data_IF_345941908473
#
_entry.id   IF_345941908473
#
_cell.length_a   1.000
_cell.length_b   1.000
_cell.length_c   1.000
_cell.angle_alpha   90.00
_cell.angle_beta   90.00
_cell.angle_gamma   90.00
#
_symmetry.space_group_name_H-M   'P 1'
#
loop_
_entity.id
_entity.type
_entity.pdbx_description
1 polymer ?
#
# COMPACT_ATOMS: atom_id res chain seq x y z
N UNK A 1 -50.42 7.87 -14.78
CA UNK A 1 -49.51 7.00 -14.54
C UNK A 1 -48.00 7.54 -14.21
N UNK A 2 -46.98 7.86 -14.84
CA UNK A 2 -45.95 8.55 -14.71
C UNK A 2 -45.74 8.76 -13.31
N UNK A 3 -46.43 10.08 -12.57
CA UNK A 3 -46.39 10.82 -11.52
C UNK A 3 -46.53 9.66 -10.46
N UNK A 4 -47.47 8.69 -10.27
CA UNK A 4 -47.72 8.00 -9.50
C UNK A 4 -46.57 6.90 -9.24
N UNK A 5 -46.11 6.75 -10.06
CA UNK A 5 -44.88 5.69 -9.81
C UNK A 5 -43.79 6.14 -9.69
N UNK A 6 -43.46 7.89 -9.85
CA UNK A 6 -42.43 8.34 -9.27
C UNK A 6 -42.87 8.57 -7.63
N UNK A 7 -44.19 8.61 -7.38
CA UNK A 7 -44.62 8.70 -5.74
C UNK A 7 -44.16 7.57 -5.23
N UNK A 8 -44.73 6.50 -5.69
CA UNK A 8 -44.57 5.06 -5.15
C UNK A 8 -43.18 4.50 -4.83
N UNK A 9 -41.89 4.94 -5.70
CA UNK A 9 -40.51 4.53 -5.59
C UNK A 9 -40.47 5.75 -4.40
N UNK A 10 -40.58 6.95 -4.16
CA UNK A 10 -40.11 7.70 -3.04
C UNK A 10 -40.42 6.92 -1.33
N UNK A 11 -41.68 6.28 -1.56
CA UNK A 11 -42.01 5.90 -0.27
C UNK A 11 -41.24 4.60 0.41
N UNK A 12 -40.43 3.72 -0.58
CA UNK A 12 -40.28 2.92 -0.59
C UNK A 12 -38.39 2.42 0.46
N UNK A 13 -38.22 3.91 0.86
CA UNK A 13 -36.52 4.34 1.06
C UNK A 13 -37.14 4.93 2.99
N UNK A 14 -37.48 3.77 3.96
CA UNK A 14 -37.79 3.73 5.33
C UNK A 14 -37.54 2.93 5.69
N UNK A 15 -36.49 1.98 5.91
CA UNK A 15 -35.76 1.03 6.52
C UNK A 15 -35.14 1.21 7.40
N UNK A 16 -35.94 1.64 8.42
CA UNK A 16 -35.02 1.32 10.34
C UNK A 16 -34.64 0.14 10.35
N UNK A 17 -33.33 -0.47 10.65
CA UNK A 17 -32.99 -1.58 10.71
C UNK A 17 -32.93 -1.54 12.56
N UNK A 18 -33.76 -1.76 13.14
CA UNK A 18 -33.68 -1.90 14.56
C UNK A 18 -33.46 -2.85 15.23
N UNK A 19 -32.41 -3.44 16.18
CA UNK A 19 -31.45 -4.40 17.08
C UNK A 19 -32.67 -4.66 17.92
N UNK A 20 -33.26 -5.86 18.28
CA UNK A 20 -33.76 -6.63 19.01
C UNK A 20 -32.99 -7.48 19.96
N UNK A 21 -33.04 -7.66 21.19
CA UNK A 21 -32.66 -8.68 22.11
C UNK A 21 -33.62 -9.39 23.02
N UNK A 22 -33.88 -10.90 22.89
CA UNK A 22 -34.69 -11.54 23.42
C UNK A 22 -34.03 -13.01 23.89
N UNK A 23 -34.83 -13.59 24.85
CA UNK A 23 -34.97 -14.54 25.57
C UNK A 23 -35.45 -15.31 24.85
N UNK A 24 -34.93 -16.59 24.53
CA UNK A 24 -35.82 -18.25 24.42
C UNK A 24 -36.46 -18.61 24.93
N UNK A 25 -37.29 -19.62 25.27
CA UNK A 25 -37.93 -20.45 26.05
C UNK A 25 -36.76 -21.65 27.28
N UNK A 26 -35.50 -21.33 25.90
CA UNK A 26 -34.41 -22.46 26.77
C UNK A 26 -33.48 -21.58 27.35
N UNK A 27 -33.34 -20.15 27.87
CA UNK A 27 -32.57 -19.19 28.36
C UNK A 27 -31.92 -18.59 27.62
N UNK A 28 -31.63 -18.53 26.47
CA UNK A 28 -30.29 -18.78 25.68
C UNK A 28 -30.86 -16.92 25.00
N UNK A 29 -29.84 -15.67 24.98
CA UNK A 29 -30.22 -14.62 24.24
C UNK A 29 -30.25 -14.90 22.47
N UNK A 30 -31.45 -13.99 22.10
CA UNK A 30 -31.09 -13.89 21.09
C UNK A 30 -31.76 -12.85 20.22
N UNK A 31 -30.38 -12.42 19.51
CA UNK A 31 -30.76 -11.17 18.89
C UNK A 31 -31.34 -11.07 17.35
N UNK A 32 -32.57 -10.55 17.26
CA UNK A 32 -33.54 -10.24 16.06
C UNK A 32 -33.46 -8.71 15.43
N UNK A 33 -33.99 -8.36 14.41
CA UNK A 33 -34.30 -7.47 13.46
C UNK A 33 -36.20 -7.21 13.62
N UNK A 34 -36.42 -8.00 13.85
CA UNK A 34 -38.29 -8.32 14.09
C UNK A 34 -38.45 -7.99 15.56
N UNK A 35 -39.43 -7.12 16.08
CA UNK A 35 -40.00 -7.05 17.45
C UNK A 35 -40.91 -8.61 17.68
N UNK A 36 -40.51 -9.47 18.58
CA UNK A 36 -40.96 -10.70 19.11
C UNK A 36 -41.62 -9.72 20.92
N UNK A 37 -42.40 -10.48 21.50
CA UNK A 37 -43.23 -9.98 22.81
C UNK A 37 -42.24 -10.25 23.61
N UNK A 38 -41.71 -9.69 24.41
CA UNK A 38 -40.57 -9.22 25.14
C UNK A 38 -39.36 -9.00 25.31
N UNK A 39 -38.99 -8.81 23.72
CA UNK A 39 -37.55 -8.12 23.39
C UNK A 39 -37.66 -6.90 23.43
N UNK A 40 -36.42 -6.32 24.18
CA UNK A 40 -36.02 -5.11 24.53
C UNK A 40 -35.15 -4.43 23.72
N UNK A 41 -35.83 -3.39 22.99
CA UNK A 41 -34.87 -2.83 21.85
C UNK A 41 -33.52 -2.09 22.77
N UNK A 42 -32.52 -3.17 22.21
CA UNK A 42 -31.14 -2.18 22.02
C UNK A 42 -30.75 -1.18 22.02
N UNK A 43 -30.66 -0.35 22.48
CA UNK A 43 -29.62 1.21 22.59
C UNK A 43 -28.90 1.02 22.79
N UNK A 44 -27.93 1.03 21.36
CA UNK A 44 -26.69 0.92 21.25
C UNK A 44 -26.03 1.98 21.58
N UNK A 45 -25.10 2.27 22.79
CA UNK A 45 -24.57 3.40 22.58
C UNK A 45 -23.31 3.51 21.42
N UNK A 46 -23.65 5.02 21.43
CA UNK A 46 -22.65 5.43 20.43
C UNK A 46 -21.28 5.08 20.56
N UNK A 47 -20.48 4.59 19.52
CA UNK A 47 -19.63 3.90 19.50
C UNK A 47 -18.31 4.68 19.64
N UNK A 48 -17.96 5.24 20.67
CA UNK A 48 -16.81 6.07 20.64
C UNK A 48 -16.03 6.23 19.48
N UNK A 49 -16.25 7.26 18.90
CA UNK A 49 -15.60 7.51 17.54
C UNK A 49 -14.06 7.60 17.68
N UNK A 50 -13.25 6.56 17.71
CA UNK A 50 -11.95 7.09 17.90
C UNK A 50 -11.23 8.33 17.11
N UNK A 51 -11.06 9.22 17.65
CA UNK A 51 -10.10 10.72 17.23
C UNK A 51 -9.06 10.20 17.28
N UNK A 52 -7.93 9.73 16.02
CA UNK A 52 -6.79 9.46 16.21
C UNK A 52 -6.20 10.76 16.68
N UNK A 53 -5.14 9.90 17.47
CA UNK A 53 -4.04 11.49 18.20
C UNK A 53 -4.00 12.60 16.85
N UNK A 54 -3.84 13.86 16.93
CA UNK A 54 -3.26 14.06 15.82
C UNK A 54 -2.17 13.80 15.42
N UNK A 55 -2.00 12.86 14.55
CA UNK A 55 -0.89 12.15 13.83
C UNK A 55 0.04 13.94 13.28
N UNK A 56 0.98 14.11 14.22
CA UNK A 56 1.60 15.35 13.66
C UNK A 56 1.49 14.92 12.01
N UNK A 57 0.50 15.68 11.34
CA UNK A 57 1.01 15.81 9.98
C UNK A 57 2.17 16.43 9.72
N UNK A 58 3.12 15.36 9.29
CA UNK A 58 4.47 16.26 8.53
C UNK A 58 3.67 16.05 7.63
N UNK A 59 2.87 17.45 7.37
CA UNK A 59 2.47 18.19 6.40
C UNK A 59 3.94 17.63 5.21
N UNK A 60 3.46 16.33 4.52
CA UNK A 60 4.07 16.20 3.00
C UNK A 60 3.29 17.48 2.65
N UNK A 61 3.88 18.65 2.67
CA UNK A 61 3.42 19.65 2.02
C UNK A 61 4.61 19.27 0.70
N UNK A 62 3.45 18.69 -0.54
CA UNK A 62 4.65 19.09 -1.89
C UNK A 62 5.60 20.19 -1.54
N UNK A 63 6.47 19.73 -1.32
CA UNK A 63 8.02 20.63 -1.44
C UNK A 63 7.25 21.34 -2.98
N UNK A 64 6.74 22.36 -2.37
CA UNK A 64 6.73 23.52 -3.83
C UNK A 64 7.81 23.48 -3.97
N UNK A 65 8.09 23.48 -5.06
CA UNK A 65 9.23 23.19 -6.03
C UNK A 65 9.65 24.81 -6.28
N UNK A 66 10.21 25.32 -4.83
CA UNK A 66 11.15 26.50 -5.13
C UNK A 66 11.78 26.23 -6.42
N UNK A 67 11.22 27.37 -7.34
CA UNK A 67 11.81 27.36 -8.61
C UNK A 67 13.22 27.87 -8.59
N UNK A 68 13.94 26.24 -8.33
CA UNK A 68 15.17 26.98 -8.32
C UNK A 68 15.30 26.18 -10.04
N UNK A 69 16.01 26.63 -11.09
CA UNK A 69 16.04 26.46 -12.69
C UNK A 69 16.00 24.62 -12.75
N UNK A 70 14.73 24.67 -13.56
CA UNK A 70 14.89 23.34 -13.94
C UNK A 70 15.42 22.61 -14.86
N UNK A 71 16.57 22.20 -14.35
CA UNK A 71 17.38 21.39 -14.61
C UNK A 71 17.11 20.21 -15.38
N UNK A 72 15.58 19.36 -14.16
CA UNK A 72 15.44 18.00 -15.06
C UNK A 72 13.89 18.33 -15.25
N UNK A 73 13.78 17.93 -16.45
CA UNK A 73 12.28 17.76 -17.13
C UNK A 73 11.24 16.71 -16.63
N UNK A 74 12.37 15.66 -16.33
CA UNK A 74 11.57 13.93 -15.99
C UNK A 74 12.32 13.59 -15.34
N UNK A 75 11.84 12.42 -14.28
CA UNK A 75 12.58 11.49 -13.86
C UNK A 75 11.48 10.50 -13.33
N UNK A 76 11.53 9.55 -13.42
CA UNK A 76 10.77 8.28 -13.59
C UNK A 76 11.49 7.12 -13.23
N UNK A 77 11.01 6.08 -13.24
CA UNK A 77 11.94 4.36 -12.51
C UNK A 77 10.72 4.01 -13.67
N UNK A 78 11.68 3.11 -14.54
CA UNK A 78 11.33 2.39 -15.61
C UNK A 78 11.43 1.06 -15.35
N UNK A 79 12.26 0.34 -14.53
CA UNK A 79 12.36 -0.85 -14.12
C UNK A 79 12.32 -0.94 -12.96
N UNK A 80 11.36 -1.64 -11.41
CA UNK A 80 10.18 -2.40 -12.20
C UNK A 80 9.21 -1.65 -12.46
N UNK A 81 8.07 -2.38 -13.10
CA UNK A 81 6.92 -1.53 -13.73
C UNK A 81 6.62 -1.47 -11.93
N UNK A 82 5.10 -0.58 -12.35
CA UNK A 82 3.96 -0.36 -11.52
C UNK A 82 3.49 -1.99 -10.95
N UNK A 83 3.00 -2.21 -9.65
CA UNK A 83 2.76 -3.45 -9.37
C UNK A 83 3.39 -4.82 -9.65
N UNK A 84 4.56 -4.77 -9.95
CA UNK A 84 5.19 -5.89 -10.82
C UNK A 84 5.56 -6.59 -9.64
N UNK A 85 5.30 -8.27 -9.94
CA UNK A 85 5.74 -9.29 -9.06
C UNK A 85 6.55 -9.95 -9.60
N UNK A 86 7.97 -10.02 -8.66
CA UNK A 86 9.14 -10.11 -8.99
C UNK A 86 9.64 -11.89 -8.24
N UNK A 87 9.83 -12.63 -9.02
CA UNK A 87 10.35 -13.97 -8.43
C UNK A 87 11.43 -14.46 -8.32
N UNK A 88 11.97 -14.07 -7.39
CA UNK A 88 13.54 -14.30 -7.51
C UNK A 88 13.86 -14.49 -5.87
N UNK A 89 14.43 -15.86 -5.63
CA UNK A 89 14.95 -16.78 -4.40
C UNK A 89 16.20 -15.86 -3.87
N UNK A 90 17.15 -14.90 -4.62
CA UNK A 90 17.99 -14.40 -3.96
C UNK A 90 17.76 -12.95 -3.36
N UNK A 91 16.47 -12.53 -3.76
CA UNK A 91 15.88 -11.28 -3.57
C UNK A 91 17.03 -10.27 -3.89
N UNK A 92 17.00 -10.33 -5.16
CA UNK A 92 17.88 -9.54 -6.08
C UNK A 92 16.38 -8.80 -7.00
N UNK A 93 16.48 -7.26 -6.65
CA UNK A 93 15.67 -6.41 -7.67
C UNK A 93 17.05 -5.37 -8.27
N UNK A 94 16.60 -5.14 -9.59
CA UNK A 94 17.27 -4.14 -10.01
C UNK A 94 16.42 -2.84 -10.97
N UNK A 95 16.48 -1.93 -10.51
CA UNK A 95 15.99 -0.89 -10.64
C UNK A 95 17.21 0.22 -11.71
N UNK A 96 15.95 0.57 -12.60
CA UNK A 96 16.62 1.91 -13.76
C UNK A 96 15.84 2.60 -13.84
N UNK A 97 15.92 3.91 -13.52
CA UNK A 97 15.13 4.93 -13.85
C UNK A 97 15.80 5.95 -14.89
N UNK A 98 15.09 6.81 -15.83
CA UNK A 98 15.40 7.19 -16.37
C UNK A 98 14.90 8.78 -16.15
N UNK A 99 15.79 9.29 -16.22
CA UNK A 99 16.24 11.09 -16.34
C UNK A 99 16.61 12.03 -17.37
N UNK A 100 15.54 13.01 -17.81
CA UNK A 100 16.07 14.04 -18.81
C UNK A 100 15.44 15.08 -18.18
N UNK A 101 16.92 15.70 -18.78
CA UNK A 101 18.37 15.47 -18.96
C UNK A 101 19.10 14.82 -18.16
N UNK A 102 20.18 13.83 -18.79
CA UNK A 102 21.14 13.04 -17.71
C UNK A 102 21.65 13.56 -16.81
N UNK A 103 22.04 12.77 -15.72
CA UNK A 103 22.62 13.29 -14.22
C UNK A 103 23.80 14.00 -14.81
N UNK A 104 23.31 15.34 -14.19
CA UNK A 104 24.93 16.39 -14.15
C UNK A 104 25.49 16.44 -13.06
N UNK A 105 26.65 15.41 -13.12
CA UNK A 105 27.86 14.96 -12.54
C UNK A 105 28.73 16.15 -12.37
N UNK A 106 29.17 17.07 -13.32
CA UNK A 106 29.31 18.49 -12.81
C UNK A 106 29.05 19.07 -11.71
N UNK A 107 27.81 19.43 -11.48
CA UNK A 107 27.21 19.64 -10.75
C UNK A 107 27.12 18.76 -9.39
N UNK A 108 27.62 17.62 -9.19
CA UNK A 108 27.86 16.51 -7.88
C UNK A 108 26.72 16.35 -8.17
N UNK A 109 25.52 16.43 -8.74
CA UNK A 109 24.16 15.67 -8.61
C UNK A 109 24.25 14.07 -8.66
N UNK A 110 23.32 13.48 -7.39
CA UNK A 110 23.50 12.30 -7.19
C UNK A 110 22.10 11.70 -6.83
N UNK A 111 21.87 10.07 -7.38
CA UNK A 111 20.54 9.71 -7.13
C UNK A 111 20.49 9.39 -5.53
N UNK A 112 19.38 9.37 -5.32
CA UNK A 112 18.75 8.72 -3.26
C UNK A 112 18.05 8.27 -3.99
N UNK A 113 18.22 7.03 -4.02
CA UNK A 113 16.79 5.58 -3.92
C UNK A 113 15.49 5.37 -1.99
N UNK A 114 14.88 5.26 -2.60
CA UNK A 114 14.12 5.02 -1.14
C UNK A 114 13.56 3.76 -1.52
N UNK A 115 13.34 3.18 -0.56
CA UNK A 115 12.55 1.90 -0.20
C UNK A 115 11.89 1.75 1.16
N UNK A 116 10.17 1.86 0.75
CA UNK A 116 9.47 1.96 1.49
C UNK A 116 8.81 3.54 2.61
N UNK A 117 9.37 4.28 1.76
CA UNK A 117 10.07 6.05 2.14
C UNK A 117 11.25 6.12 2.95
N UNK A 118 11.82 5.48 3.32
CA UNK A 118 13.26 5.10 4.03
C UNK A 118 14.46 5.42 2.86
N UNK A 119 15.90 5.98 3.00
CA UNK A 119 16.51 6.25 1.99
C UNK A 119 17.68 4.73 2.16
N UNK A 120 17.51 4.25 1.15
CA UNK A 120 18.45 3.18 0.55
C UNK A 120 19.75 3.19 0.34
N UNK A 121 20.96 3.21 1.02
CA UNK A 121 21.96 3.40 1.21
C UNK A 121 22.64 4.65 0.94
N UNK A 122 24.02 4.83 0.00
CA UNK A 122 23.99 6.63 0.07
C UNK A 122 23.49 7.13 -1.43
N UNK A 123 23.61 8.60 -1.40
CA UNK A 123 22.95 8.78 -3.07
C UNK A 123 24.25 8.38 -3.85
N UNK A 124 23.88 7.77 -5.09
CA UNK A 124 24.90 7.53 -6.20
C UNK A 124 25.00 8.37 -7.66
N UNK A 125 25.89 8.13 -8.16
CA UNK A 125 26.70 8.67 -9.78
C UNK A 125 25.75 8.44 -10.99
N UNK A 126 24.52 7.36 -10.49
CA UNK A 126 23.91 6.50 -11.90
C UNK A 126 22.19 6.22 -11.28
N UNK A 127 21.40 6.18 -12.50
CA UNK A 127 20.23 6.15 -12.29
C UNK A 127 19.42 4.60 -12.43
N UNK A 128 20.36 3.72 -12.12
CA UNK A 128 20.39 2.44 -11.79
C UNK A 128 21.00 1.73 -10.74
N UNK A 129 20.00 0.74 -10.07
CA UNK A 129 20.58 0.33 -8.61
C UNK A 129 20.31 -1.15 -8.42
N UNK A 130 20.64 -2.00 -7.91
CA UNK A 130 20.85 -3.38 -7.70
C UNK A 130 20.43 -3.86 -6.17
N UNK A 131 20.03 -4.11 -5.69
CA UNK A 131 19.37 -4.62 -4.15
C UNK A 131 19.33 -5.90 -4.33
N UNK A 132 20.23 -6.33 -3.29
CA UNK A 132 20.31 -7.81 -3.30
C UNK A 132 19.81 -8.06 -1.93
N UNK A 133 19.41 -9.35 -2.06
CA UNK A 133 18.93 -9.74 -0.16
C UNK A 133 17.21 -9.70 0.49
N UNK A 134 16.55 -8.81 -0.69
CA UNK A 134 15.22 -8.46 -0.26
C UNK A 134 14.48 -9.78 -0.08
N UNK A 135 14.09 -9.31 1.41
CA UNK A 135 12.82 -10.08 1.79
C UNK A 135 11.89 -10.60 0.78
N UNK A 136 10.93 -11.61 0.89
CA UNK A 136 9.82 -11.17 0.44
C UNK A 136 8.53 -10.40 1.02
N UNK A 137 7.55 -9.84 0.13
CA UNK A 137 7.09 -8.65 0.61
C UNK A 137 6.51 -7.94 -0.53
N UNK A 138 5.71 -6.48 -0.17
CA UNK A 138 5.65 -5.50 -0.80
C UNK A 138 6.48 -4.67 -0.44
N UNK A 139 6.85 -3.99 -1.59
CA UNK A 139 7.96 -2.64 -1.09
C UNK A 139 7.21 -1.63 -2.26
N UNK A 140 7.86 -0.20 -2.05
CA UNK A 140 7.58 1.04 -2.34
C UNK A 140 8.64 1.60 -2.88
N UNK A 141 9.09 1.74 -4.02
CA UNK A 141 10.65 2.55 -4.38
C UNK A 141 9.74 3.95 -4.69
N UNK A 142 10.82 4.83 -4.79
CA UNK A 142 10.95 6.23 -4.94
C UNK A 142 12.64 6.59 -5.32
N UNK A 143 13.00 7.42 -6.12
CA UNK A 143 14.07 7.73 -5.74
C UNK A 143 14.19 9.56 -6.62
N UNK A 144 15.30 10.16 -5.74
CA UNK A 144 15.39 11.98 -5.89
C UNK A 144 16.52 12.22 -6.21
N UNK A 145 16.86 13.11 -6.91
CA UNK A 145 17.99 14.11 -7.12
C UNK A 145 18.26 14.39 -6.71
N UNK A 146 19.29 14.81 -6.03
CA UNK A 146 20.02 15.55 -5.17
C UNK A 146 20.85 16.19 -5.58
N UNK A 147 21.58 17.32 -4.80
CA UNK A 147 22.40 18.51 -5.29
C UNK A 147 24.10 17.93 -4.53
N UNK A 148 24.62 18.85 -4.14
CA UNK A 148 26.16 18.32 -3.35
C UNK A 148 25.64 19.14 -1.99
N UNK A 149 24.39 19.75 -1.82
CA UNK A 149 24.32 20.08 -0.17
C UNK A 149 22.74 19.08 0.16
N UNK A 150 22.86 18.12 -0.66
CA UNK A 150 21.64 17.26 -0.33
C UNK A 150 20.33 17.55 -0.38
N UNK A 151 19.96 18.82 -1.20
CA UNK A 151 18.72 19.69 -2.00
C UNK A 151 18.14 18.68 -2.38
N UNK A 152 16.52 18.45 -2.75
CA UNK A 152 15.99 17.74 -3.72
C UNK A 152 15.95 18.57 -5.12
N UNK A 153 16.40 17.96 -6.13
CA UNK A 153 16.29 19.05 -7.60
C UNK A 153 14.76 17.63 -8.34
N UNK A 154 14.51 17.03 -8.15
CA UNK A 154 13.17 16.33 -8.92
C UNK A 154 13.18 14.48 -7.92
N UNK A 155 11.45 14.33 -8.14
CA UNK A 155 11.77 13.21 -7.45
C UNK A 155 10.73 12.30 -8.80
N UNK A 156 10.72 10.96 -8.18
CA UNK A 156 9.99 10.41 -9.18
C UNK A 156 8.81 9.85 -8.50
N UNK A 157 7.70 9.51 -9.50
CA UNK A 157 6.62 9.17 -8.28
C UNK A 157 6.70 7.67 -7.63
N UNK A 158 5.96 6.96 -7.11
CA UNK A 158 5.72 5.83 -5.83
C UNK A 158 5.93 4.48 -7.00
N UNK A 159 6.55 3.38 -7.08
CA UNK A 159 6.48 2.24 -7.79
C UNK A 159 6.10 1.58 -6.63
N UNK A 160 4.83 0.46 -6.78
CA UNK A 160 4.70 -0.72 -5.82
C UNK A 160 5.35 -2.12 -6.34
N UNK A 161 6.05 -2.70 -5.91
CA UNK A 161 6.18 -3.80 -6.14
C UNK A 161 6.09 -4.93 -5.35
N UNK A 162 6.27 -6.36 -5.68
CA UNK A 162 5.75 -7.35 -4.94
C UNK A 162 6.78 -8.55 -5.00
N UNK A 163 7.76 -8.82 -4.01
CA UNK A 163 9.17 -9.54 -3.75
C UNK A 163 8.34 -11.12 -3.84
N UNK A 164 8.42 -11.92 -4.11
CA UNK A 164 8.03 -13.21 -3.86
C UNK A 164 9.50 -14.54 -4.10
N UNK A 165 9.80 -14.85 -3.26
CA UNK A 165 10.74 -15.79 -3.18
C UNK A 165 10.29 -17.33 -2.75
N UNK A 166 10.97 -18.77 -3.21
CA UNK A 166 10.31 -19.57 -3.01
C UNK A 166 10.12 -19.96 -1.51
N UNK A 167 9.51 -20.67 -0.95
CA UNK A 167 9.63 -21.28 0.38
C UNK A 167 9.87 -22.51 0.42
N UNK A 168 10.64 -23.31 1.26
CA UNK A 168 11.08 -24.60 1.19
C UNK A 168 9.80 -25.69 1.71
N UNK A 169 9.10 -25.07 2.48
CA UNK A 169 7.82 -25.57 2.93
C UNK A 169 6.83 -25.80 2.13
N UNK A 170 6.85 -25.21 0.65
CA UNK A 170 5.62 -25.43 -0.41
C UNK A 170 6.26 -26.57 -1.10
N UNK A 171 7.55 -26.84 -0.88
CA UNK A 171 8.25 -28.08 -2.01
C UNK A 171 9.86 -28.73 -1.38
N UNK A 172 8.75 -29.17 0.12
CA UNK A 172 9.66 -30.65 0.83
C UNK A 172 10.34 -31.13 -0.34
N UNK A 173 12.02 -31.20 -0.28
CA UNK A 173 12.18 -32.24 -0.80
C UNK A 173 11.90 -33.98 -1.11
N UNK A 174 12.17 -34.43 -1.86
CA UNK A 174 10.86 -35.36 -2.47
C UNK A 174 11.43 -36.56 -1.43
N UNK A 175 11.45 -37.68 -0.59
CA UNK A 175 12.11 -38.24 0.00
C UNK A 175 13.03 -39.40 -0.80
N UNK A 176 14.14 -39.98 -0.26
CA UNK A 176 14.71 -41.19 -0.97
C UNK A 176 14.13 -42.22 -1.04
N UNK A 177 14.18 -42.88 -2.68
CA UNK A 177 13.55 -44.60 -2.68
C UNK A 177 14.12 -45.14 -1.70
N UNK A 178 13.58 -45.28 -1.38
CA UNK A 178 13.51 -47.15 -0.50
C UNK A 178 14.75 -47.94 -0.91
N UNK A 179 15.26 -48.85 0.23
CA UNK A 179 16.39 -49.62 -0.56
C UNK A 179 16.08 -50.36 -1.33
N UNK A 180 16.30 -50.68 -2.24
CA UNK A 180 16.43 -51.88 -3.09
C UNK A 180 16.21 -53.50 -2.27
N UNK A 181 15.39 -54.08 -2.03
CA UNK A 181 15.41 -55.27 -1.53
C UNK A 181 16.38 -56.13 -2.70
N UNK A 182 17.09 -56.72 -1.81
CA UNK A 182 18.32 -58.04 -2.34
C UNK A 182 17.58 -59.06 -2.43
#
# INVERSE_FOLDING_TARGET
>A
MKVILILLVLFACQANAEIYKSINAAGEVVYTDTPTQGAEKLKMPALPTYTPPPVPTSSFTPVQATEKADFYKSFVIVSPANEETIRNNLGILNIEAQLTPALQDRLKHRVQFFLNGEPYGTPIGKTSLTISNLERGDYTLSATVVDADGEAQISTGNVVLYMKRHSILQNPPKPPPPPSAK
#
